data_IF_618454923090
#
_entry.id   IF_618454923090
#
_cell.length_a   1.000
_cell.length_b   1.000
_cell.length_c   1.000
_cell.angle_alpha   90.00
_cell.angle_beta   90.00
_cell.angle_gamma   90.00
#
_symmetry.space_group_name_H-M   'P 1'
#
loop_
_entity.id
_entity.type
_entity.pdbx_description
1 polymer ?
#
# COMPACT_ATOMS: atom_id res chain seq x y z
N UNK A 1 -6.36 19.29 32.55
CA UNK A 1 -5.48 20.12 31.41
C UNK A 1 -3.83 19.36 31.41
N UNK A 2 -3.83 17.88 32.43
CA UNK A 2 -2.02 17.68 31.61
C UNK A 2 -2.26 16.55 30.88
N UNK A 3 -3.22 16.20 30.00
CA UNK A 3 -3.01 15.31 28.72
C UNK A 3 -2.69 16.09 26.99
N UNK A 4 -2.88 17.59 27.35
CA UNK A 4 -2.87 18.87 26.58
C UNK A 4 -1.38 18.61 26.32
N UNK A 5 -0.80 19.32 27.93
CA UNK A 5 0.48 19.84 28.20
C UNK A 5 1.41 18.49 27.38
N UNK A 6 1.29 17.45 28.43
CA UNK A 6 1.99 16.05 27.39
C UNK A 6 2.58 16.46 26.33
N UNK A 7 1.11 16.22 25.34
CA UNK A 7 1.02 16.15 23.91
C UNK A 7 1.76 17.30 23.52
N UNK A 8 1.81 18.56 24.15
CA UNK A 8 2.90 19.15 23.62
C UNK A 8 4.02 19.57 24.06
N UNK A 9 4.48 18.99 24.88
CA UNK A 9 5.73 19.01 24.93
C UNK A 9 6.38 17.20 23.97
N UNK A 10 5.40 16.57 23.68
CA UNK A 10 6.13 15.35 22.91
C UNK A 10 6.26 15.30 21.17
N UNK A 11 4.80 16.69 20.91
CA UNK A 11 4.65 16.66 19.46
C UNK A 11 5.07 17.95 19.32
N UNK A 12 5.51 18.85 19.83
CA UNK A 12 5.47 20.57 19.57
C UNK A 12 4.44 21.13 18.90
N UNK A 13 3.55 20.50 19.00
CA UNK A 13 2.43 20.50 18.44
C UNK A 13 1.00 21.94 19.25
N UNK A 14 1.43 23.00 19.80
CA UNK A 14 0.65 23.54 20.11
C UNK A 14 -0.22 24.78 19.66
N UNK A 15 -1.37 25.37 19.85
CA UNK A 15 -2.48 26.16 19.59
C UNK A 15 -2.35 27.38 20.64
N UNK A 16 -1.37 28.36 20.38
CA UNK A 16 -1.02 29.85 20.47
C UNK A 16 0.65 29.53 20.97
N UNK A 17 0.61 31.05 20.30
CA UNK A 17 1.74 32.12 20.34
C UNK A 17 3.46 31.56 20.37
N UNK A 18 3.54 30.42 20.61
CA UNK A 18 5.14 29.87 20.70
C UNK A 18 5.31 28.45 19.89
N UNK A 19 4.33 27.73 19.95
CA UNK A 19 4.08 27.00 19.01
C UNK A 19 3.23 27.36 17.59
N UNK A 20 4.70 26.39 16.44
CA UNK A 20 4.54 26.35 15.45
C UNK A 20 3.23 26.32 14.71
N UNK A 21 2.75 27.13 13.93
CA UNK A 21 1.64 27.06 13.06
C UNK A 21 1.35 25.86 12.30
N UNK A 22 0.61 24.86 12.44
CA UNK A 22 0.66 23.90 11.71
C UNK A 22 -0.41 24.39 10.30
N UNK A 23 0.10 24.73 9.25
CA UNK A 23 -0.42 24.97 8.28
C UNK A 23 -1.20 24.28 7.65
N UNK A 24 -2.44 24.26 6.70
CA UNK A 24 -2.91 22.74 6.04
C UNK A 24 -1.95 22.32 5.21
N UNK A 25 -0.84 23.06 4.80
CA UNK A 25 0.58 22.32 4.08
C UNK A 25 1.35 21.61 4.73
N UNK A 26 1.33 21.70 6.23
CA UNK A 26 2.09 20.89 6.79
C UNK A 26 1.56 19.54 6.61
N UNK A 27 -0.04 19.56 7.35
CA UNK A 27 -0.89 18.70 7.57
C UNK A 27 -1.08 18.02 6.17
N UNK A 28 -0.92 18.58 4.99
CA UNK A 28 -0.92 17.89 3.49
C UNK A 28 0.26 16.93 3.40
N UNK A 29 1.53 17.60 3.62
CA UNK A 29 2.84 16.87 3.57
C UNK A 29 2.59 15.95 4.80
N UNK A 30 2.43 15.88 5.60
CA UNK A 30 2.52 15.38 6.87
C UNK A 30 1.66 13.41 5.94
N UNK A 31 0.27 13.89 5.84
CA UNK A 31 -0.54 13.34 5.32
C UNK A 31 0.09 12.59 4.47
N UNK A 32 0.82 13.15 3.39
CA UNK A 32 1.16 12.21 2.10
C UNK A 32 2.28 11.49 2.25
N UNK A 33 3.28 12.02 3.32
CA UNK A 33 4.54 11.17 3.63
C UNK A 33 4.01 9.77 4.68
N UNK A 34 2.78 9.87 5.55
CA UNK A 34 2.03 8.36 6.01
C UNK A 34 1.47 7.59 5.04
N UNK A 35 0.75 8.48 4.09
CA UNK A 35 0.20 7.07 2.87
C UNK A 35 1.68 6.85 2.52
N UNK A 36 2.35 7.57 2.02
CA UNK A 36 3.75 6.61 1.49
C UNK A 36 4.21 5.86 1.88
N UNK A 37 3.82 5.39 3.48
CA UNK A 37 4.76 4.65 4.00
C UNK A 37 3.84 4.01 4.34
N UNK A 38 2.31 4.03 4.45
CA UNK A 38 1.32 2.90 4.50
C UNK A 38 1.27 1.95 3.29
N UNK A 39 1.92 2.20 1.86
CA UNK A 39 1.93 1.73 0.87
C UNK A 39 2.88 1.28 0.93
N UNK A 40 4.27 1.57 1.37
CA UNK A 40 5.78 1.12 1.61
C UNK A 40 5.77 -0.19 2.19
N UNK A 41 5.26 -0.22 2.93
CA UNK A 41 5.08 -1.11 4.83
C UNK A 41 3.81 -2.19 4.03
N UNK A 42 2.84 -2.04 3.04
CA UNK A 42 2.04 -2.68 2.46
C UNK A 42 0.38 -2.99 3.68
N UNK A 43 0.57 -2.09 4.55
CA UNK A 43 -0.34 -2.38 5.69
C UNK A 43 -2.03 -1.29 5.20
N UNK A 44 -1.72 -1.08 4.07
CA UNK A 44 -3.59 -0.51 3.06
C UNK A 44 -3.41 -1.95 2.30
N UNK A 45 -2.63 -3.00 1.86
CA UNK A 45 -3.10 -4.17 1.22
C UNK A 45 -3.73 -5.05 2.51
N UNK A 46 -3.07 -5.15 3.80
CA UNK A 46 -3.11 -5.44 4.53
C UNK A 46 -4.73 -5.47 5.01
N UNK A 47 -4.92 -4.21 5.55
CA UNK A 47 -6.07 -4.06 5.90
C UNK A 47 -7.26 -4.30 4.86
N UNK A 48 -7.04 -4.29 3.62
CA UNK A 48 -8.36 -4.69 2.69
C UNK A 48 -7.95 -6.14 2.53
N UNK A 49 -6.79 -6.84 2.46
CA UNK A 49 -7.12 -8.42 3.39
C UNK A 49 -8.12 -9.15 4.62
N UNK A 50 -7.86 -7.97 5.13
CA UNK A 50 -8.45 -8.14 6.41
C UNK A 50 -10.14 -8.36 6.08
N UNK A 51 -10.33 -6.81 5.61
CA UNK A 51 -11.75 -6.93 5.12
C UNK A 51 -12.30 -7.78 4.34
N UNK A 52 -11.54 -8.50 3.07
CA UNK A 52 -12.12 -9.18 2.30
C UNK A 52 -12.40 -10.87 3.19
N UNK A 53 -11.65 -11.14 3.88
CA UNK A 53 -11.76 -11.99 4.82
C UNK A 53 -13.31 -12.12 5.29
N UNK A 54 -12.95 -11.30 6.57
CA UNK A 54 -14.30 -11.02 7.11
C UNK A 54 -15.95 -10.73 6.06
N UNK A 55 -15.50 -9.92 5.12
CA UNK A 55 -17.06 -10.13 4.25
C UNK A 55 -16.91 -11.37 3.59
N UNK A 56 -16.05 -12.49 3.12
CA UNK A 56 -16.40 -13.98 2.95
C UNK A 56 -16.66 -14.62 3.66
N UNK A 57 -16.26 -14.52 4.99
CA UNK A 57 -17.22 -15.72 6.31
C UNK A 57 -18.12 -14.97 6.58
N UNK A 58 -19.02 -13.70 6.54
CA UNK A 58 -19.83 -13.54 7.12
C UNK A 58 -21.22 -13.74 5.30
N UNK A 59 -20.63 -13.97 4.17
CA UNK A 59 -21.24 -14.35 3.39
C UNK A 59 -21.67 -15.78 3.24
N UNK A 60 -23.06 -15.88 3.67
CA UNK A 60 -23.52 -17.34 3.88
C UNK A 60 -23.89 -18.06 2.04
N UNK A 61 -23.89 -17.33 1.13
CA UNK A 61 -24.34 -17.45 -0.23
C UNK A 61 -23.01 -17.92 -1.37
N UNK A 62 -22.65 -18.50 -1.97
CA UNK A 62 -21.41 -18.61 -2.69
C UNK A 62 -21.41 -17.59 -3.60
N UNK A 63 -22.37 -16.61 -4.30
CA UNK A 63 -23.02 -15.82 -5.42
C UNK A 63 -22.27 -14.70 -5.19
N UNK A 64 -22.06 -14.36 -3.50
CA UNK A 64 -21.67 -13.06 -2.29
C UNK A 64 -20.28 -13.03 -2.78
N UNK A 65 -20.01 -14.03 -2.15
CA UNK A 65 -18.46 -14.63 -2.36
C UNK A 65 -17.66 -14.06 -3.97
N UNK A 66 -18.10 -14.47 -4.82
CA UNK A 66 -17.61 -14.29 -6.31
C UNK A 66 -18.07 -12.78 -6.53
N UNK A 67 -18.79 -12.32 -6.39
CA UNK A 67 -19.07 -10.75 -6.09
C UNK A 67 -18.53 -9.48 -5.60
N UNK A 68 -18.21 -10.29 -4.09
CA UNK A 68 -16.97 -9.80 -3.56
C UNK A 68 -15.65 -9.52 -4.26
N UNK A 69 -14.72 -10.92 -4.77
CA UNK A 69 -13.53 -10.95 -5.32
C UNK A 69 -13.99 -10.24 -6.59
N UNK A 70 -14.20 -10.15 -7.13
CA UNK A 70 -15.24 -9.51 -8.20
C UNK A 70 -14.76 -7.95 -8.31
N UNK A 71 -15.71 -7.17 -7.65
CA UNK A 71 -15.49 -5.60 -6.86
C UNK A 71 -13.80 -5.78 -6.48
N UNK A 72 -13.40 -6.75 -5.36
CA UNK A 72 -12.11 -6.20 -4.83
C UNK A 72 -10.87 -6.39 -5.94
N UNK A 73 -11.41 -7.49 -7.03
CA UNK A 73 -10.19 -7.21 -7.93
C UNK A 73 -10.10 -5.01 -8.73
N UNK A 74 -11.39 -4.84 -8.85
CA UNK A 74 -11.78 -4.05 -9.18
C UNK A 74 -10.90 -2.34 -8.08
N UNK A 75 -10.89 -2.60 -7.09
CA UNK A 75 -10.27 -2.15 -6.29
C UNK A 75 -9.10 -2.31 -6.03
N UNK A 76 -8.35 -3.29 -6.17
CA UNK A 76 -7.09 -3.39 -5.87
C UNK A 76 -6.24 -2.40 -7.34
N UNK A 77 -6.73 -2.43 -8.60
CA UNK A 77 -6.83 -2.35 -9.83
C UNK A 77 -6.75 -0.96 -10.09
N UNK A 78 -7.46 0.25 -9.66
CA UNK A 78 -7.58 1.25 -8.79
C UNK A 78 -6.76 2.11 -8.33
N UNK A 79 -6.89 1.40 -7.11
CA UNK A 79 -6.20 2.15 -6.07
C UNK A 79 -4.59 1.60 -5.57
N UNK A 80 -4.27 0.75 -6.78
CA UNK A 80 -2.63 0.44 -6.66
C UNK A 80 -2.36 -0.62 -5.64
N UNK A 81 -3.52 -1.09 -4.56
CA UNK A 81 -3.58 -1.80 -3.73
C UNK A 81 -2.81 -3.04 -4.55
N UNK A 82 -1.49 -3.40 -4.46
CA UNK A 82 -1.43 -4.44 -5.13
C UNK A 82 -0.21 -5.19 -4.61
N UNK A 83 -0.22 -6.35 -3.73
CA UNK A 83 1.11 -6.96 -3.37
C UNK A 83 2.07 -7.17 -4.56
N UNK A 84 2.67 -6.94 -5.24
CA UNK A 84 3.93 -7.23 -5.62
C UNK A 84 4.73 -7.00 -4.62
N UNK A 85 5.15 -7.70 -3.64
CA UNK A 85 6.94 -7.54 -3.13
C UNK A 85 7.33 -7.24 -4.17
N UNK A 86 7.98 -5.95 -4.44
CA UNK A 86 8.86 -5.81 -5.33
C UNK A 86 9.99 -6.65 -4.70
N UNK A 87 10.38 -7.74 -5.16
CA UNK A 87 11.16 -8.56 -4.30
C UNK A 87 12.45 -7.70 -5.28
N UNK A 88 13.44 -7.30 -4.48
CA UNK A 88 14.56 -6.31 -4.62
C UNK A 88 15.45 -7.73 -5.27
N UNK A 89 15.69 -7.92 -5.88
CA UNK A 89 16.44 -8.87 -6.79
C UNK A 89 18.03 -8.20 -6.55
N UNK A 90 18.73 -8.68 -5.56
CA UNK A 90 19.85 -8.02 -5.56
C UNK A 90 20.70 -8.19 -6.83
N UNK A 91 21.12 -7.25 -7.34
CA UNK A 91 21.63 -7.06 -8.74
C UNK A 91 23.15 -8.15 -8.62
N UNK A 92 22.84 -9.13 -9.45
CA UNK A 92 23.96 -10.17 -9.99
C UNK A 92 23.59 -11.48 -9.02
N UNK A 93 22.86 -11.59 -8.35
CA UNK A 93 21.97 -13.19 -7.34
C UNK A 93 21.61 -14.15 -8.34
N UNK A 94 21.58 -14.82 -8.08
CA UNK A 94 21.28 -16.45 -8.94
C UNK A 94 19.89 -16.01 -9.26
N UNK A 95 19.06 -15.57 -8.41
CA UNK A 95 17.64 -15.54 -8.44
C UNK A 95 17.44 -14.12 -9.36
N UNK A 96 18.47 -13.54 -9.50
CA UNK A 96 18.19 -11.84 -10.34
C UNK A 96 18.41 -12.45 -11.81
N UNK A 97 19.35 -13.61 -11.98
CA UNK A 97 19.80 -14.27 -13.01
C UNK A 97 19.09 -15.14 -13.88
N UNK A 98 18.31 -15.72 -12.51
CA UNK A 98 17.40 -16.89 -13.19
C UNK A 98 16.08 -16.15 -13.67
N UNK A 99 15.15 -14.99 -13.04
CA UNK A 99 14.14 -13.88 -13.35
C UNK A 99 14.53 -13.52 -15.00
N UNK A 100 15.29 -12.94 -14.74
CA UNK A 100 15.68 -12.65 -15.90
C UNK A 100 15.93 -13.22 -17.04
N UNK A 101 16.59 -14.50 -16.99
CA UNK A 101 16.79 -15.65 -18.25
C UNK A 101 14.75 -15.70 -18.43
N UNK A 102 14.69 -15.90 -17.29
CA UNK A 102 13.11 -16.43 -17.42
C UNK A 102 12.47 -15.31 -18.78
N UNK A 103 12.70 -14.04 -18.26
CA UNK A 103 12.15 -12.96 -19.04
C UNK A 103 12.47 -12.64 -20.28
N UNK A 104 13.96 -13.03 -20.69
CA UNK A 104 14.06 -13.62 -22.15
C UNK A 104 14.05 -14.44 -22.73
N UNK A 105 13.26 -15.95 -22.09
CA UNK A 105 12.85 -16.77 -23.09
C UNK A 105 11.61 -16.67 -23.18
N UNK A 106 10.83 -15.70 -22.60
CA UNK A 106 9.35 -15.39 -22.58
C UNK A 106 9.23 -14.09 -23.40
N UNK A 107 10.46 -13.65 -24.25
CA UNK A 107 10.91 -12.94 -25.64
C UNK A 107 10.95 -13.62 -27.29
N UNK A 108 9.53 -13.67 -27.35
CA UNK A 108 9.78 -14.24 -28.75
C UNK A 108 9.27 -12.90 -29.51
N UNK A 109 10.24 -13.27 -30.45
CA UNK A 109 9.99 -11.98 -32.22
C UNK A 109 9.55 -10.89 -32.27
N UNK A 110 10.20 -9.56 -32.63
CA UNK A 110 9.78 -7.90 -31.88
C UNK A 110 8.88 -7.95 -30.91
N UNK A 111 9.94 -7.66 -29.44
CA UNK A 111 11.06 -6.81 -28.83
C UNK A 111 9.67 -5.96 -27.92
N UNK A 112 8.67 -6.81 -27.62
CA UNK A 112 7.52 -5.81 -26.73
C UNK A 112 7.41 -7.06 -25.42
N UNK A 113 7.24 -6.59 -24.12
CA UNK A 113 6.88 -7.02 -23.22
C UNK A 113 5.47 -7.30 -22.84
N UNK A 114 5.04 -8.79 -23.27
CA UNK A 114 3.86 -8.72 -22.81
C UNK A 114 3.62 -9.08 -21.08
N UNK A 115 3.42 -8.34 -20.21
CA UNK A 115 3.05 -9.33 -19.09
C UNK A 115 1.58 -9.47 -19.12
N UNK A 116 1.70 -10.52 -18.86
CA UNK A 116 0.46 -11.67 -18.69
C UNK A 116 -0.27 -11.62 -17.29
#
# INVERSE_FOLDING_TARGET
MAARQGLKSLTGIGIEEEGGKLTLADVKTAGSKALAYAKRKGLITDAVDLVEKKLIEKAERPEHVNLIKQVRKGVRAKFGVRVGQKVFLVKGSAEAKAHMAALRALRKIRGSFRLV
#
